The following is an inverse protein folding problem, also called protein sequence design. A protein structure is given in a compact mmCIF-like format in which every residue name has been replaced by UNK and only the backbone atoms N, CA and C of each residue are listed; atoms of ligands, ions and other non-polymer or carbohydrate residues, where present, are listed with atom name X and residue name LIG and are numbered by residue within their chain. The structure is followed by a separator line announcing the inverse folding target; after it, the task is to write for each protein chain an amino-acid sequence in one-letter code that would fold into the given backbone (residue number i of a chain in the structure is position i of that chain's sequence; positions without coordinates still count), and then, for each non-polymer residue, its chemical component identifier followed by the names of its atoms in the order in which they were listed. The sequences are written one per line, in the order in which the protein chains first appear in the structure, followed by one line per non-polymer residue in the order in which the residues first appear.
data_IF_542292110748
#
_entry.id   IF_542292110748
#
_cell.length_a   1.000
_cell.length_b   1.000
_cell.length_c   1.000
_cell.angle_alpha   90.00
_cell.angle_beta   90.00
_cell.angle_gamma   90.00
#
_symmetry.space_group_name_H-M   'P 1'
#
loop_
_entity.id
_entity.type
_entity.pdbx_description
1 polymer ?
#
# COMPACT_ATOMS: atom_id res chain seq x y z
N UNK A 1 -0.37 -0.16 14.53
CA UNK A 1 -1.99 -0.11 14.65
C UNK A 1 -2.41 0.58 13.81
N UNK A 2 -2.84 0.38 12.41
CA UNK A 2 -3.66 1.87 11.62
C UNK A 2 -5.18 2.07 12.09
N UNK A 3 -5.09 3.16 12.78
CA UNK A 3 -6.05 4.32 13.22
C UNK A 3 -7.06 4.57 12.54
N UNK A 4 -7.13 3.77 11.57
CA UNK A 4 -7.92 3.99 10.12
C UNK A 4 -9.83 3.58 10.52
N UNK A 5 -9.87 3.35 11.63
CA UNK A 5 -11.38 2.83 12.43
C UNK A 5 -12.06 4.57 13.07
N UNK A 6 -10.97 5.61 13.51
CA UNK A 6 -11.52 6.84 13.85
C UNK A 6 -11.74 8.09 12.60
N UNK A 7 -11.42 7.66 11.22
CA UNK A 7 -11.56 8.58 10.38
C UNK A 7 -10.38 9.66 10.77
N UNK A 8 -9.38 9.60 11.51
CA UNK A 8 -8.48 10.18 11.75
C UNK A 8 -7.04 9.79 11.09
N UNK A 9 -6.20 10.62 10.80
CA UNK A 9 -4.57 10.50 10.63
C UNK A 9 -3.68 11.07 11.51
N UNK A 10 -3.10 10.20 11.77
CA UNK A 10 -2.05 10.60 13.16
C UNK A 10 -1.01 11.32 12.18
N UNK A 11 -0.46 12.40 12.36
CA UNK A 11 1.22 13.12 11.85
C UNK A 11 1.66 13.89 12.86
N UNK A 12 2.86 13.42 12.66
CA UNK A 12 4.13 14.61 13.33
C UNK A 12 4.33 15.79 12.87
N UNK A 13 3.69 16.89 13.60
CA UNK A 13 3.90 18.17 13.37
C UNK A 13 5.39 18.39 12.91
N UNK A 14 6.03 18.15 11.65
CA UNK A 14 7.48 18.61 11.02
C UNK A 14 7.73 20.44 11.99
N UNK A 15 6.99 21.30 11.44
CA UNK A 15 6.96 22.86 11.90
C UNK A 15 7.17 23.01 13.36
N UNK A 16 7.04 22.13 14.09
CA UNK A 16 7.58 22.62 15.66
C UNK A 16 8.59 22.24 16.16
N UNK A 17 9.76 22.12 15.01
CA UNK A 17 11.10 22.35 15.05
C UNK A 17 11.30 23.77 15.47
N UNK A 18 11.84 23.75 16.50
CA UNK A 18 12.24 25.83 16.88
C UNK A 18 13.28 26.06 15.43
N UNK A 19 13.44 25.34 14.19
CA UNK A 19 14.58 26.05 13.66
C UNK A 19 14.04 26.53 12.33
N UNK A 20 12.27 26.64 12.33
CA UNK A 20 11.68 27.14 11.57
C UNK A 20 11.07 28.26 11.56
N UNK A 21 10.77 28.65 13.69
CA UNK A 21 9.66 29.96 13.57
C UNK A 21 10.33 30.92 13.67
N UNK A 22 11.56 31.56 13.29
CA UNK A 22 12.43 32.72 13.17
C UNK A 22 12.79 33.11 11.72
N UNK A 23 12.58 32.23 10.12
CA UNK A 23 12.63 32.67 8.87
C UNK A 23 11.18 33.50 8.64
N UNK A 24 11.75 34.51 7.73
CA UNK A 24 11.10 35.01 6.75
C UNK A 24 10.13 34.51 6.07
N UNK A 25 8.48 34.70 5.69
CA UNK A 25 8.06 34.02 4.90
C UNK A 25 8.95 33.61 3.55
N UNK A 26 9.00 34.38 2.91
CA UNK A 26 9.92 33.96 1.58
C UNK A 26 11.30 32.55 1.72
N UNK A 27 11.67 32.79 2.48
CA UNK A 27 13.06 31.62 3.04
C UNK A 27 12.00 30.38 3.47
N UNK A 28 10.99 30.33 4.28
CA UNK A 28 10.64 29.36 4.91
C UNK A 28 9.88 28.40 3.87
N UNK A 29 9.20 28.99 2.48
CA UNK A 29 8.64 28.29 1.66
C UNK A 29 10.43 27.13 0.46
N UNK A 30 11.40 27.65 0.57
CA UNK A 30 12.80 27.41 -0.04
C UNK A 30 13.54 26.36 1.16
N UNK A 31 13.28 26.32 2.41
CA UNK A 31 13.54 25.39 3.53
C UNK A 31 12.67 24.61 3.78
N UNK A 32 11.27 24.63 3.65
CA UNK A 32 10.44 24.01 3.31
C UNK A 32 10.88 22.77 1.86
N UNK A 33 11.24 23.05 0.87
CA UNK A 33 10.98 22.12 0.09
C UNK A 33 12.43 21.52 0.06
N UNK A 34 13.80 22.20 0.77
CA UNK A 34 14.83 21.41 0.98
C UNK A 34 14.59 20.20 2.29
N UNK A 35 13.81 20.88 3.01
CA UNK A 35 12.97 19.48 4.37
C UNK A 35 12.30 18.39 3.82
N UNK A 36 11.40 19.33 2.46
CA UNK A 36 11.03 17.33 1.76
C UNK A 36 11.74 16.71 1.30
N UNK A 37 13.24 17.42 0.52
CA UNK A 37 13.97 16.76 -0.15
C UNK A 37 14.70 15.95 0.56
N UNK A 38 14.71 15.79 2.37
CA UNK A 38 15.83 14.91 2.85
C UNK A 38 15.48 13.79 2.84
N UNK A 39 16.24 12.54 3.02
CA UNK A 39 15.59 10.83 3.28
C UNK A 39 14.53 10.84 4.47
N UNK A 40 14.93 11.80 5.21
CA UNK A 40 14.21 11.96 6.57
C UNK A 40 12.71 12.21 6.30
N UNK A 41 12.70 12.89 5.58
CA UNK A 41 11.17 13.56 5.54
C UNK A 41 10.53 12.88 4.01
N UNK A 42 11.12 12.15 2.94
CA UNK A 42 10.49 11.29 2.31
C UNK A 42 9.85 9.78 2.49
N UNK A 43 10.58 9.71 3.56
CA UNK A 43 9.94 8.45 4.68
C UNK A 43 8.18 8.85 5.63
N UNK A 44 8.79 10.44 5.88
CA UNK A 44 7.29 10.64 6.34
C UNK A 44 6.20 11.20 5.51
N UNK A 45 6.73 11.78 4.29
CA UNK A 45 5.46 11.94 3.49
C UNK A 45 4.84 10.62 2.25
N UNK A 46 5.92 9.45 2.72
CA UNK A 46 5.12 8.10 2.38
C UNK A 46 4.44 7.49 3.16
N UNK A 47 4.73 7.83 4.77
CA UNK A 47 3.62 7.03 5.36
C UNK A 47 2.88 8.01 5.57
N UNK A 48 2.71 9.79 5.58
CA UNK A 48 1.68 10.37 5.56
C UNK A 48 0.98 9.75 4.06
N UNK A 49 1.05 9.78 3.32
CA UNK A 49 0.24 9.02 2.00
C UNK A 49 -0.06 7.99 2.29
N UNK A 50 0.23 7.27 2.90
CA UNK A 50 -0.19 5.35 3.43
C UNK A 50 -1.59 5.77 4.75
N UNK A 51 -1.08 6.39 5.23
CA UNK A 51 -2.33 6.77 6.05
C UNK A 51 -3.36 7.40 5.07
N UNK A 52 -3.02 8.33 4.71
CA UNK A 52 -4.01 9.34 3.99
C UNK A 52 -4.83 8.50 2.57
N UNK A 53 -4.22 7.25 2.01
CA UNK A 53 -4.77 6.59 1.41
C UNK A 53 -5.66 5.52 2.07
N UNK A 54 -5.19 4.57 3.15
CA UNK A 54 -6.68 4.12 3.90
C UNK A 54 -7.80 4.72 4.24
N UNK A 55 -7.19 6.49 4.83
CA UNK A 55 -8.47 7.57 5.20
C UNK A 55 -9.40 7.72 3.18
N UNK A 56 -8.69 7.66 2.53
CA UNK A 56 -9.51 7.92 0.98
C UNK A 56 -10.46 6.62 0.74
N UNK A 57 -9.74 5.64 0.90
CA UNK A 57 -10.35 4.56 0.18
C UNK A 57 -11.26 4.04 1.27
N UNK A 58 -12.00 4.14 2.29
CA UNK A 58 -12.76 4.07 3.02
C UNK A 58 -13.99 5.66 2.42
N UNK A 59 -13.58 6.63 2.60
CA UNK A 59 -14.35 7.46 2.71
C UNK A 59 -14.70 7.52 0.84
N UNK A 60 -14.01 7.45 -0.41
CA UNK A 60 -14.62 7.47 -1.21
C UNK A 60 -15.60 5.90 -1.79
N UNK A 61 -15.49 4.87 -0.69
CA UNK A 61 -16.37 3.79 -0.77
C UNK A 61 -15.67 2.30 -1.50
N UNK A 62 -14.42 3.18 -1.74
CA UNK A 62 -13.44 1.68 -2.39
C UNK A 62 -13.30 0.32 -1.34
N UNK A 63 -13.41 1.02 -0.35
CA UNK A 63 -13.14 -0.05 1.22
C UNK A 63 -14.48 0.32 2.42
N UNK A 64 -15.79 -0.86 2.36
CA UNK A 64 -16.76 -0.35 3.26
C UNK A 64 -15.97 -0.69 4.62
N UNK A 65 -16.65 0.46 5.68
CA UNK A 65 -16.38 -0.02 7.04
C UNK A 65 -17.18 -1.26 7.22
N UNK A 66 -16.15 -1.77 8.43
CA UNK A 66 -16.75 -3.66 9.08
C UNK A 66 -17.06 -4.36 7.82
N UNK A 67 -16.58 -4.03 6.38
CA UNK A 67 -16.89 -5.20 5.57
C UNK A 67 -15.28 -6.24 5.50
N UNK A 68 -15.49 -7.20 5.25
CA UNK A 68 -13.94 -8.28 5.40
C UNK A 68 -13.00 -7.94 3.96
N UNK A 69 -11.88 -6.60 4.27
CA UNK A 69 -11.19 -6.13 3.18
C UNK A 69 -10.07 -7.25 3.58
N UNK A 70 -9.54 -8.03 2.88
CA UNK A 70 -8.04 -8.49 3.34
C UNK A 70 -7.08 -7.36 3.16
N UNK A 71 -6.02 -7.97 4.42
CA UNK A 71 -5.13 -7.21 4.68
C UNK A 71 -4.25 -6.54 3.24
N UNK A 72 -3.59 -7.49 2.66
CA UNK A 72 -3.20 -7.48 1.63
C UNK A 72 -3.27 -6.43 0.27
N UNK A 73 -4.82 -6.86 0.23
CA UNK A 73 -5.41 -5.46 -0.74
C UNK A 73 -5.32 -3.84 -0.04
N UNK A 74 -5.72 -3.80 1.13
CA UNK A 74 -5.61 -2.63 1.82
C UNK A 74 -4.25 -1.92 2.19
N UNK A 75 -3.42 -2.72 2.75
CA UNK A 75 -1.93 -2.36 2.75
C UNK A 75 -1.22 -2.56 0.88
N UNK A 76 -1.73 -3.38 -0.02
CA UNK A 76 -1.29 -3.22 -1.05
C UNK A 76 -1.44 -1.99 -1.46
N UNK A 77 -2.47 -1.30 -1.70
CA UNK A 77 -3.42 -0.16 -2.18
C UNK A 77 -2.05 0.85 -1.46
N UNK A 78 -2.13 1.02 -0.20
CA UNK A 78 -1.43 2.25 0.74
C UNK A 78 -0.31 2.31 0.29
N UNK A 79 0.99 0.96 0.20
CA UNK A 79 2.16 0.90 -0.06
C UNK A 79 2.35 0.82 -1.69
N UNK A 80 1.18 1.11 -2.49
CA UNK A 80 1.63 1.47 -4.12
C UNK A 80 1.23 2.98 -4.39
N UNK A 81 0.82 3.51 -2.99
CA UNK A 81 0.62 4.75 -3.59
C UNK A 81 2.02 5.84 -2.60
N UNK A 82 2.73 4.81 -1.81
CA UNK A 82 4.15 5.55 -0.93
C UNK A 82 5.29 6.29 -1.97
N UNK A 83 4.93 6.02 -3.20
CA UNK A 83 6.22 6.68 -4.18
C UNK A 83 5.66 8.26 -4.76
N UNK A 84 5.56 9.08 -3.42
CA UNK A 84 5.45 10.29 -4.49
C UNK A 84 6.72 11.16 -4.84
N UNK A 85 6.29 11.67 -6.10
CA UNK A 85 7.48 12.08 -6.52
C UNK A 85 7.76 13.83 -5.74
N UNK A 86 8.51 14.09 -5.17
CA UNK A 86 8.57 15.13 -3.89
C UNK A 86 9.29 16.24 -5.00
N UNK A 87 10.34 15.73 -6.40
CA UNK A 87 11.30 16.34 -6.67
C UNK A 87 9.86 17.11 -8.29
N UNK A 88 8.62 16.57 -8.56
CA UNK A 88 8.06 17.44 -8.99
C UNK A 88 7.42 18.51 -8.69
N UNK A 89 7.88 20.03 -9.48
CA UNK A 89 6.84 21.33 -9.08
C UNK A 89 5.54 21.06 -9.88
N UNK A 90 5.18 20.04 -10.84
CA UNK A 90 4.01 19.98 -11.51
C UNK A 90 2.31 19.31 -10.91
N UNK A 91 2.64 19.36 -9.39
CA UNK A 91 2.23 18.36 -8.46
C UNK A 91 2.61 16.80 -8.21
N UNK A 92 1.40 15.51 -7.85
CA UNK A 92 2.30 14.47 -7.62
C UNK A 92 2.04 13.73 -8.96
N UNK A 93 3.15 13.22 -9.22
CA UNK A 93 3.55 12.70 -10.54
C UNK A 93 4.02 11.17 -10.34
N UNK A 94 4.26 10.49 -8.70
CA UNK A 94 5.00 9.27 -8.43
C UNK A 94 4.25 8.63 -8.38
N UNK A 95 2.49 8.52 -8.42
CA UNK A 95 1.74 7.68 -8.00
C UNK A 95 2.24 6.84 -9.18
N UNK A 96 1.67 5.23 -8.19
CA UNK A 96 2.34 4.09 -9.27
C UNK A 96 3.62 4.02 -9.53
N UNK A 97 4.55 4.55 -9.20
CA UNK A 97 5.77 4.69 -9.92
C UNK A 97 6.25 2.94 -9.08
N UNK A 98 7.50 2.54 -9.35
CA UNK A 98 8.27 1.29 -8.52
C UNK A 98 8.71 1.78 -7.31
N UNK A 99 8.17 1.33 -6.09
CA UNK A 99 8.56 1.28 -5.02
C UNK A 99 9.95 0.54 -4.17
N UNK A 100 11.05 1.19 -5.09
CA UNK A 100 12.09 0.47 -5.08
C UNK A 100 12.92 -0.40 -3.89
N UNK A 101 12.32 0.19 -2.34
CA UNK A 101 12.45 0.04 -1.56
C UNK A 101 11.48 -1.71 -0.86
N UNK A 102 10.55 -1.67 -1.47
CA UNK A 102 9.24 -2.99 -1.32
C UNK A 102 9.70 -3.71 -2.33
N UNK A 103 10.28 -3.11 -3.52
CA UNK A 103 11.09 -3.84 -4.80
C UNK A 103 12.02 -5.14 -3.73
N UNK A 104 13.10 -4.29 -3.59
CA UNK A 104 14.42 -5.20 -3.01
C UNK A 104 13.63 -5.97 -2.01
N UNK A 105 12.89 -5.52 -1.19
CA UNK A 105 12.68 -6.76 0.07
C UNK A 105 11.99 -7.87 -0.45
N UNK A 106 11.00 -7.50 -1.51
CA UNK A 106 10.10 -8.53 -2.16
C UNK A 106 11.31 -9.19 -2.72
N UNK A 107 12.13 -8.97 -3.17
CA UNK A 107 13.11 -10.03 -4.07
C UNK A 107 13.78 -10.90 -2.91
N UNK A 108 14.00 -10.25 -1.96
CA UNK A 108 15.34 -10.78 -1.14
C UNK A 108 13.96 -11.78 -0.11
N UNK A 109 13.10 -11.04 0.15
CA UNK A 109 12.34 -12.22 1.20
C UNK A 109 11.13 -13.30 0.54
N UNK A 110 11.61 -13.72 -1.04
CA UNK A 110 10.97 -14.93 -1.64
C UNK A 110 11.17 -15.83 -1.43
N UNK A 111 9.80 -16.34 -1.37
CA UNK A 111 9.70 -17.87 -0.85
C UNK A 111 8.43 -18.43 -1.15
N UNK A 112 8.53 -19.90 -1.92
CA UNK A 112 7.31 -20.45 -2.24
C UNK A 112 6.17 -20.11 -1.17
N UNK A 113 4.73 -20.36 -1.71
CA UNK A 113 3.79 -20.18 -0.45
C UNK A 113 3.31 -18.78 -0.18
N UNK A 114 4.29 -18.17 0.21
CA UNK A 114 4.06 -16.23 0.91
C UNK A 114 2.83 -15.69 0.15
N UNK A 115 2.60 -15.57 -0.96
CA UNK A 115 1.40 -15.08 -1.71
C UNK A 115 0.44 -15.68 -1.66
N UNK A 116 -0.12 -16.90 -1.53
CA UNK A 116 -1.43 -18.03 -1.15
C UNK A 116 -1.74 -17.57 0.62
N UNK A 117 -0.17 -17.27 1.27
CA UNK A 117 -0.75 -16.90 2.75
C UNK A 117 -1.48 -15.62 3.12
N UNK A 118 -0.67 -14.77 2.01
CA UNK A 118 -1.39 -13.65 2.22
C UNK A 118 -2.62 -13.42 2.10
N UNK A 119 -2.91 -13.92 0.63
CA UNK A 119 -4.18 -14.10 0.29
C UNK A 119 -5.36 -14.23 1.29
N UNK A 120 -4.98 -16.10 1.77
CA UNK A 120 -5.99 -16.04 2.44
C UNK A 120 -5.87 -15.75 3.69
N UNK A 121 -5.43 -15.23 4.42
CA UNK A 121 -5.22 -15.09 5.60
C UNK A 121 -4.54 -13.43 6.36
N UNK A 122 -5.04 -12.61 7.48
CA UNK A 122 -4.18 -11.19 7.39
C UNK A 122 -3.62 -11.49 8.65
N UNK A 123 -3.16 -13.47 9.73
CA UNK A 123 -1.97 -13.33 10.40
C UNK A 123 -0.91 -13.13 10.09
N UNK A 124 -0.31 -13.53 8.73
CA UNK A 124 1.27 -12.99 8.63
C UNK A 124 1.40 -11.68 8.13
N UNK A 125 0.49 -11.09 8.42
CA UNK A 125 0.60 -8.88 8.69
C UNK A 125 0.79 -8.74 10.08
N UNK A 126 0.25 -10.11 11.07
CA UNK A 126 0.18 -9.33 12.53
C UNK A 126 1.80 -9.87 13.24
N UNK A 127 1.98 -10.71 12.94
CA UNK A 127 3.49 -10.90 12.98
C UNK A 127 4.52 -10.28 12.62
N UNK A 128 5.31 -9.47 13.59
CA UNK A 128 6.14 -8.42 13.97
C UNK A 128 7.30 -8.43 13.12
N UNK A 129 7.65 -9.94 12.81
CA UNK A 129 9.21 -10.71 12.50
C UNK A 129 8.92 -10.81 11.18
N UNK A 130 7.40 -10.66 10.36
CA UNK A 130 7.13 -10.81 8.68
C UNK A 130 6.50 -9.90 8.67
N UNK A 131 6.17 -9.15 9.25
CA UNK A 131 4.61 -7.79 8.65
C UNK A 131 5.77 -7.07 8.21
N UNK A 132 7.14 -6.38 7.78
CA UNK A 132 7.99 -5.55 6.42
C UNK A 132 7.34 -6.50 5.50
N UNK A 133 8.28 -7.89 5.66
CA UNK A 133 8.27 -8.51 4.10
C UNK A 133 7.03 -8.97 3.47
N UNK A 134 5.68 -8.91 4.47
CA UNK A 134 4.10 -9.32 3.90
C UNK A 134 3.92 -8.23 3.45
N UNK A 135 4.02 -6.76 4.02
CA UNK A 135 3.89 -5.28 3.30
C UNK A 135 4.57 -5.45 1.55
N UNK A 136 6.05 -5.88 1.55
CA UNK A 136 6.04 -6.25 0.35
C UNK A 136 5.88 -6.93 -0.40
N UNK A 137 5.62 -8.05 -0.37
CA UNK A 137 4.56 -8.76 -1.06
C UNK A 137 2.98 -8.56 -1.30
N UNK A 138 2.39 -7.52 -0.67
CA UNK A 138 1.39 -6.84 -0.70
C UNK A 138 1.02 -5.94 -1.83
N UNK A 139 2.89 -4.83 -2.03
CA UNK A 139 3.08 -3.98 -2.83
C UNK A 139 3.62 -4.71 -3.77
N UNK A 140 3.74 -6.09 -3.94
CA UNK A 140 4.58 -6.34 -5.36
C UNK A 140 3.20 -7.10 -6.47
N UNK A 141 2.21 -7.53 -5.15
CA UNK A 141 1.18 -8.32 -6.01
C UNK A 141 0.14 -7.17 -6.33
N UNK A 142 -0.30 -6.42 -5.65
CA UNK A 142 -1.17 -5.17 -6.32
C UNK A 142 -0.41 -4.36 -7.45
N UNK A 143 0.98 -4.02 -7.08
CA UNK A 143 1.59 -3.95 -8.30
C UNK A 143 1.45 -3.95 -9.72
N UNK A 144 2.01 -5.68 -9.27
CA UNK A 144 1.70 -6.65 -10.43
C UNK A 144 0.16 -6.91 -11.52
N UNK A 145 -0.75 -6.83 -11.00
CA UNK A 145 -2.11 -7.03 -10.95
C UNK A 145 -2.60 -5.77 -11.75
N UNK A 146 -2.37 -4.39 -10.76
CA UNK A 146 -2.80 -3.37 -11.67
C UNK A 146 -1.87 -3.08 -13.20
N UNK A 147 -0.64 -3.92 -13.68
CA UNK A 147 -0.02 -3.57 -14.60
C UNK A 147 -0.20 -4.57 -15.48
N UNK A 148 -0.65 -5.59 -14.92
CA UNK A 148 -1.21 -6.81 -16.17
C UNK A 148 -2.44 -6.95 -16.24
N UNK A 149 -3.30 -6.90 -15.03
CA UNK A 149 -4.89 -7.28 -14.90
C UNK A 149 -5.98 -6.23 -14.04
N UNK A 150 -5.27 -4.76 -14.90
CA UNK A 150 -6.09 -4.06 -14.23
C UNK A 150 -7.61 -3.65 -13.90
N UNK A 151 -7.84 -4.19 -15.06
CA UNK A 151 -10.00 -3.92 -15.18
C UNK A 151 -10.40 -5.19 -14.27
N UNK A 152 -9.67 -6.40 -14.09
CA UNK A 152 -10.06 -7.54 -13.25
C UNK A 152 -9.56 -6.90 -11.61
N UNK A 153 -8.78 -6.31 -11.62
CA UNK A 153 -8.36 -5.85 -10.14
C UNK A 153 -9.84 -4.78 -9.45
N UNK A 154 -9.83 -3.97 -10.80
CA UNK A 154 -10.73 -3.28 -10.09
C UNK A 154 -12.31 -3.66 -9.82
N UNK A 155 -12.26 -4.43 -10.75
CA UNK A 155 -13.69 -5.15 -10.26
C UNK A 155 -13.28 -6.30 -9.14
N UNK A 156 -12.81 -6.32 -8.39
CA UNK A 156 -12.16 -7.44 -7.63
C UNK A 156 -12.23 -6.52 -6.05
N UNK A 157 -11.55 -5.29 -6.32
CA UNK A 157 -11.77 -4.27 -5.20
C UNK A 157 -13.39 -3.98 -4.81
N UNK A 158 -14.18 -3.44 -6.47
CA UNK A 158 -16.04 -4.11 -6.44
C UNK A 158 -16.39 -4.71 -5.83
N UNK A 159 -16.11 -5.71 -6.05
CA UNK A 159 -16.95 -6.83 -4.91
C UNK A 159 -16.20 -7.31 -3.61
N UNK A 160 -15.16 -6.62 -2.99
CA UNK A 160 -15.13 -6.51 -1.60
C UNK A 160 -15.95 -5.19 -1.10
N UNK A 161 -15.96 -4.32 -1.64
CA UNK A 161 -16.71 -3.50 -1.34
C UNK A 161 -18.31 -3.77 -0.98
N UNK A 162 -19.04 -4.81 -2.11
CA UNK A 162 -20.18 -5.20 -2.08
C UNK A 162 -20.59 -6.01 -1.06
N UNK A 163 -19.57 -6.56 -0.17
CA UNK A 163 -19.69 -7.60 0.89
C UNK A 163 -20.31 -6.82 2.08
N UNK A 164 -21.25 -7.54 3.04
CA UNK A 164 -21.97 -7.32 3.73
C UNK A 164 -20.78 -6.97 4.63
N UNK A 165 -21.01 -6.05 5.68
CA UNK A 165 -20.61 -5.34 6.99
C UNK A 165 -20.27 -6.37 7.97
N UNK A 166 -19.69 -6.95 8.63
CA UNK A 166 -19.42 -8.36 9.78
C UNK A 166 -20.13 -9.78 9.16
N UNK A 167 -19.84 -9.78 7.57
CA UNK A 167 -19.77 -11.11 7.31
C UNK A 167 -18.95 -11.93 7.52
N UNK A 168 -19.10 -13.20 7.88
CA UNK A 168 -17.68 -14.16 7.85
C UNK A 168 -16.67 -14.12 6.18
N UNK A 169 -15.47 -14.20 6.56
CA UNK A 169 -14.51 -14.48 5.58
C UNK A 169 -13.03 -15.14 6.11
N UNK A 170 -13.09 -16.67 5.04
CA UNK A 170 -12.43 -17.79 5.90
C UNK A 170 -11.57 -17.64 4.78
N UNK A 171 -10.38 -18.52 4.89
CA UNK A 171 -9.04 -18.60 3.56
C UNK A 171 -9.59 -18.82 2.70
N UNK A 172 -10.52 -20.18 2.59
CA UNK A 172 -11.66 -20.17 1.37
C UNK A 172 -11.94 -19.94 0.37
N UNK A 173 -13.01 -18.81 1.38
CA UNK A 173 -13.45 -17.48 0.83
C UNK A 173 -13.03 -16.48 -0.04
N UNK A 174 -12.14 -16.10 0.71
CA UNK A 174 -10.95 -15.01 -0.11
C UNK A 174 -10.13 -16.17 -1.43
N UNK A 175 -9.82 -17.19 -1.14
CA UNK A 175 -9.29 -17.76 -2.36
C UNK A 175 -10.24 -17.85 -3.58
N UNK A 176 -11.46 -18.27 -3.30
CA UNK A 176 -12.51 -18.54 -4.40
C UNK A 176 -12.79 -16.85 -5.00
N UNK A 177 -12.81 -15.55 -4.18
CA UNK A 177 -12.84 -14.59 -4.25
C UNK A 177 -11.72 -14.18 -5.39
N UNK A 178 -10.61 -14.56 -5.38
CA UNK A 178 -9.45 -14.26 -5.81
C UNK A 178 -9.44 -14.98 -7.22
N UNK A 179 -9.60 -16.46 -7.26
CA UNK A 179 -9.79 -17.53 -8.47
C UNK A 179 -10.81 -16.78 -9.49
N UNK A 180 -12.14 -15.90 -9.16
CA UNK A 180 -13.04 -16.11 -9.56
C UNK A 180 -12.66 -14.50 -10.09
N UNK A 181 -12.22 -13.59 -9.41
CA UNK A 181 -11.72 -12.08 -10.27
C UNK A 181 -10.33 -12.49 -10.87
N UNK A 182 -9.54 -13.63 -11.28
CA UNK A 182 -8.26 -13.15 -11.52
C UNK A 182 -7.87 -14.50 -12.33
N UNK A 183 -8.81 -15.11 -12.47
CA UNK A 183 -9.08 -16.63 -13.23
C UNK A 183 -7.82 -17.42 -12.95
N UNK A 184 -6.92 -17.21 -12.11
CA UNK A 184 -5.97 -18.01 -11.61
C UNK A 184 -5.86 -18.27 -10.09
N UNK A 185 -5.36 -19.56 -9.36
CA UNK A 185 -4.81 -19.14 -7.89
C UNK A 185 -3.87 -18.03 -7.64
N UNK A 186 -3.83 -17.93 -6.86
CA UNK A 186 -2.63 -17.21 -5.84
C UNK A 186 -1.60 -18.30 -5.97
N UNK A 187 -1.08 -19.55 -6.39
CA UNK A 187 -0.21 -20.24 -6.11
C UNK A 187 0.33 -20.20 -7.51
N UNK A 188 -0.39 -20.55 -8.79
CA UNK A 188 -0.39 -19.71 -9.96
C UNK A 188 0.03 -18.73 -10.59
N UNK A 189 0.03 -18.11 -9.68
CA UNK A 189 0.52 -16.83 -9.66
C UNK A 189 1.85 -16.47 -9.71
N UNK A 190 2.56 -16.67 -8.20
CA UNK A 190 3.98 -16.89 -7.64
C UNK A 190 4.56 -16.43 -8.89
N UNK A 191 4.86 -17.55 -9.39
CA UNK A 191 6.01 -17.56 -10.62
C UNK A 191 5.95 -16.26 -11.60
N UNK A 192 4.51 -16.17 -12.08
CA UNK A 192 4.84 -14.92 -12.72
C UNK A 192 4.85 -13.71 -12.11
N UNK A 193 4.37 -13.90 -11.10
CA UNK A 193 4.86 -12.01 -9.87
C UNK A 193 6.40 -12.49 -10.12
N UNK A 194 6.81 -13.32 -9.92
CA UNK A 194 8.36 -13.11 -8.80
C UNK A 194 9.38 -12.57 -10.83
N UNK A 195 8.89 -13.24 -11.76
CA UNK A 195 9.49 -13.11 -12.93
C UNK A 195 8.99 -11.53 -13.68
N UNK A 196 7.96 -10.96 -13.16
CA UNK A 196 7.81 -9.49 -13.72
C UNK A 196 8.43 -8.63 -12.74
N UNK A 197 8.58 -8.98 -11.65
CA UNK A 197 9.52 -8.10 -10.69
C UNK A 197 10.72 -7.94 -10.80
N UNK A 198 11.60 -9.13 -10.91
CA UNK A 198 12.73 -9.58 -11.05
C UNK A 198 13.30 -8.32 -12.00
N UNK A 199 12.13 -8.36 -13.22
CA UNK A 199 12.49 -7.48 -14.94
C UNK A 199 12.51 -5.93 -14.33
N UNK A 200 11.72 -5.45 -13.59
CA UNK A 200 12.13 -4.09 -13.01
C UNK A 200 12.85 -3.53 -11.97
N UNK A 201 14.10 -4.67 -11.42
CA UNK A 201 14.70 -4.37 -10.75
C UNK A 201 16.23 -3.75 -11.96
#
# INVERSE_FOLDING_TARGET
MCSSDLNRVTTFDLTGSDTLADRPARSAGRAGLEILASPEASGLVATLVHEATHQTAFNCGLHRRLAPVPLWVSEGIATYFETPDLASDRGWRGIGGINRPRLDRYLAAQRPGTIPAIVGDDEPFRRADEAIDNYARAWALTYFLLQTRREAFVDYLRSLAEKPPLSADSPESRRQDFLDAFGSTPEELEEPLLKYMARLR
#
